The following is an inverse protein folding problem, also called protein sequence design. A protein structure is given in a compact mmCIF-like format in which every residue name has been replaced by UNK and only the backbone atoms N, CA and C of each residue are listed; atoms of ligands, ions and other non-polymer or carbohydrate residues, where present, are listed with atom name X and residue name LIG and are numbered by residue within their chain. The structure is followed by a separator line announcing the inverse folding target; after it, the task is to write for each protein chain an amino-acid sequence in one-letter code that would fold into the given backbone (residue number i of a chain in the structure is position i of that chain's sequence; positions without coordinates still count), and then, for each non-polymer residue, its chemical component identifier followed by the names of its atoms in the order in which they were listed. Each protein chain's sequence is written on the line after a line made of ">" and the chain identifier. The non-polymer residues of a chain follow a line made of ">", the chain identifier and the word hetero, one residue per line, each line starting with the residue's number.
data_IF_724608358656
#
_entry.id   IF_724608358656
#
_cell.length_a   1.000
_cell.length_b   1.000
_cell.length_c   1.000
_cell.angle_alpha   90.00
_cell.angle_beta   90.00
_cell.angle_gamma   90.00
#
_symmetry.space_group_name_H-M   'P 1'
#
loop_
_entity.id
_entity.type
_entity.pdbx_description
1 polymer ?
#
# COMPACT_ATOMS: atom_id res chain seq x y z
N UNK A 1 -7.28 9.72 25.07
CA UNK A 1 -6.64 9.69 26.26
C UNK A 1 -6.03 10.96 26.86
N UNK A 2 -4.60 11.44 26.34
CA UNK A 2 -4.33 12.82 26.61
C UNK A 2 -5.13 13.88 27.08
N UNK A 3 -5.83 13.84 25.33
CA UNK A 3 -6.57 15.21 25.30
C UNK A 3 -7.71 15.75 26.16
N UNK A 4 -8.54 14.31 26.41
CA UNK A 4 -9.48 14.38 27.37
C UNK A 4 -8.79 14.95 28.72
N UNK A 5 -7.76 14.75 29.35
CA UNK A 5 -7.27 14.61 30.18
C UNK A 5 -6.64 15.82 30.58
N UNK A 6 -6.17 16.14 29.70
CA UNK A 6 -5.93 18.12 29.55
C UNK A 6 -7.12 18.99 29.14
N UNK A 7 -8.38 18.51 28.82
CA UNK A 7 -9.35 19.23 28.61
C UNK A 7 -10.11 19.27 29.96
N UNK A 8 -10.09 18.14 30.22
CA UNK A 8 -10.55 17.91 32.04
C UNK A 8 -9.78 18.94 32.83
N UNK A 9 -8.59 19.11 32.76
CA UNK A 9 -7.85 19.49 33.93
C UNK A 9 -8.10 21.20 33.41
N UNK A 10 -8.45 21.31 32.35
CA UNK A 10 -8.59 23.01 32.16
C UNK A 10 -10.30 23.33 32.51
N UNK A 11 -10.91 22.51 32.71
CA UNK A 11 -12.46 22.63 33.08
C UNK A 11 -12.26 22.51 34.71
N UNK A 12 -11.37 21.38 35.33
CA UNK A 12 -11.41 21.69 36.74
C UNK A 12 -10.56 23.11 37.20
N UNK A 13 -9.57 23.33 36.40
CA UNK A 13 -8.82 24.64 36.94
C UNK A 13 -9.92 26.08 36.69
N UNK A 14 -10.23 26.09 35.73
CA UNK A 14 -11.50 26.91 35.83
C UNK A 14 -12.75 27.11 36.23
N UNK A 15 -12.73 26.30 37.10
CA UNK A 15 -13.78 26.26 38.16
C UNK A 15 -13.13 26.42 39.62
N UNK A 16 -12.20 25.85 39.87
CA UNK A 16 -11.25 26.29 41.11
C UNK A 16 -10.72 27.28 41.37
N UNK A 17 -10.19 28.02 40.21
CA UNK A 17 -9.19 29.13 40.13
C UNK A 17 -10.17 30.58 40.20
N UNK A 18 -11.23 30.61 39.83
CA UNK A 18 -12.20 31.89 39.28
C UNK A 18 -11.71 32.81 38.58
N UNK A 19 -10.49 32.44 37.90
CA UNK A 19 -10.18 33.11 37.12
C UNK A 19 -10.07 32.42 35.12
N UNK A 20 -10.54 33.06 34.33
CA UNK A 20 -11.37 32.26 32.86
C UNK A 20 -9.66 31.81 32.53
N UNK A 21 -9.36 30.86 32.59
CA UNK A 21 -8.31 30.56 31.64
C UNK A 21 -9.19 30.18 30.36
N UNK A 22 -9.10 31.01 29.14
CA UNK A 22 -9.43 31.47 27.72
C UNK A 22 -8.76 31.81 26.34
N UNK A 23 -8.63 31.24 25.66
CA UNK A 23 -8.46 31.95 24.23
C UNK A 23 -9.60 32.67 23.59
N UNK A 24 -9.16 33.99 23.14
CA UNK A 24 -10.29 34.01 21.84
C UNK A 24 -10.25 33.45 20.63
N UNK A 25 -10.72 32.92 19.39
CA UNK A 25 -11.05 32.12 18.99
C UNK A 25 -10.22 32.59 17.23
N UNK A 26 -9.68 34.24 17.55
CA UNK A 26 -8.73 34.38 16.35
C UNK A 26 -7.73 34.15 15.93
N UNK A 27 -6.89 33.64 16.92
CA UNK A 27 -5.29 32.76 16.76
C UNK A 27 -5.82 31.42 16.17
N UNK A 28 -6.92 30.66 16.65
CA UNK A 28 -6.65 29.28 16.18
C UNK A 28 -7.54 29.08 14.69
N UNK A 29 -8.04 30.58 14.21
CA UNK A 29 -8.91 30.25 13.23
C UNK A 29 -8.12 29.50 12.17
N UNK A 30 -6.34 30.55 11.94
CA UNK A 30 -6.08 30.46 10.65
C UNK A 30 -5.07 29.05 10.47
N UNK A 31 -4.56 28.71 11.66
CA UNK A 31 -4.27 27.45 11.74
C UNK A 31 -5.01 26.17 11.54
N UNK A 32 -6.40 26.52 12.03
CA UNK A 32 -7.29 25.07 11.41
C UNK A 32 -7.28 25.07 9.88
N UNK A 33 -7.70 25.95 9.55
CA UNK A 33 -8.17 26.41 7.92
C UNK A 33 -6.30 25.87 7.15
N UNK A 34 -5.47 26.13 8.03
CA UNK A 34 -3.85 25.44 7.12
C UNK A 34 -4.11 24.20 7.54
N UNK A 35 -4.38 23.65 8.74
CA UNK A 35 -4.21 22.00 9.33
C UNK A 35 -5.22 21.54 7.76
N UNK A 36 -6.78 21.85 8.54
CA UNK A 36 -7.42 21.05 7.28
C UNK A 36 -7.10 20.73 5.68
N UNK A 37 -6.27 21.98 5.24
CA UNK A 37 -5.82 21.94 4.15
C UNK A 37 -4.64 20.95 3.93
N UNK A 38 -3.51 21.25 5.05
CA UNK A 38 -2.12 20.12 4.90
C UNK A 38 -2.82 18.26 5.13
N UNK A 39 -3.46 18.08 5.89
CA UNK A 39 -4.23 17.10 5.95
C UNK A 39 -5.27 16.57 4.71
N UNK A 40 -5.84 17.11 4.31
CA UNK A 40 -6.18 17.11 2.68
C UNK A 40 -5.35 16.36 1.99
N UNK A 41 -4.29 16.99 1.57
CA UNK A 41 -2.95 17.16 0.48
C UNK A 41 -2.50 15.08 1.04
N UNK A 42 -1.98 15.57 2.35
CA UNK A 42 -1.30 14.61 3.03
C UNK A 42 -2.55 12.96 2.53
N UNK A 43 -3.81 12.62 2.82
CA UNK A 43 -4.56 11.78 2.50
C UNK A 43 -4.99 12.05 1.37
N UNK A 44 -5.19 12.82 0.37
CA UNK A 44 -4.81 12.80 -1.14
C UNK A 44 -3.64 11.83 -1.69
N UNK A 45 -2.58 12.54 -1.26
CA UNK A 45 -1.14 11.57 -1.74
C UNK A 45 -1.17 10.50 -0.83
N UNK A 46 -1.45 10.22 0.20
CA UNK A 46 -1.64 8.32 0.41
C UNK A 46 -2.92 7.71 -0.25
N UNK A 47 -3.62 8.64 -0.37
CA UNK A 47 -4.91 8.01 -1.87
C UNK A 47 -4.12 6.96 -3.35
N UNK A 48 -3.21 8.17 -3.55
CA UNK A 48 -3.05 8.47 -5.16
C UNK A 48 -1.44 7.04 -4.99
N UNK A 49 -1.06 7.06 -4.25
CA UNK A 49 -0.10 5.61 -3.68
C UNK A 49 -0.63 4.26 -3.55
N UNK A 50 -1.81 4.00 -2.55
CA UNK A 50 -2.65 2.92 -2.56
C UNK A 50 -3.39 2.65 -3.65
N UNK A 51 -3.69 3.67 -4.59
CA UNK A 51 -4.50 3.75 -6.12
C UNK A 51 -3.53 2.60 -6.94
N UNK A 52 -2.02 3.42 -7.06
CA UNK A 52 -1.25 3.07 -7.52
C UNK A 52 -0.93 1.45 -7.36
N UNK A 53 -0.66 1.38 -6.21
CA UNK A 53 -0.03 -0.21 -5.76
C UNK A 53 -1.59 -1.24 -5.93
N UNK A 54 -2.76 -0.73 -5.63
CA UNK A 54 -3.59 -2.01 -6.34
C UNK A 54 -3.66 -1.90 -7.59
N UNK A 55 -3.55 -1.44 -8.50
CA UNK A 55 -3.72 -1.29 -9.77
C UNK A 55 -2.49 -1.78 -10.25
N UNK A 56 -0.94 -1.76 -9.86
CA UNK A 56 -0.27 -2.54 -10.02
C UNK A 56 -0.42 -4.09 -9.92
N UNK A 57 -0.82 -4.36 -8.75
CA UNK A 57 -1.35 -5.57 -8.46
C UNK A 57 -2.54 -6.24 -9.34
N UNK A 58 -3.34 -5.41 -9.49
CA UNK A 58 -4.41 -5.93 -10.61
C UNK A 58 -3.66 -6.44 -11.84
N UNK A 59 -2.72 -5.57 -12.40
CA UNK A 59 -1.74 -5.80 -13.70
C UNK A 59 -0.83 -7.10 -13.03
N UNK A 60 -0.18 -7.31 -11.93
CA UNK A 60 0.57 -8.36 -11.81
C UNK A 60 -0.70 -9.95 -12.05
N UNK A 61 -1.91 -9.55 -11.62
CA UNK A 61 -3.55 -10.79 -11.52
C UNK A 61 -3.51 -11.15 -13.53
N UNK A 62 -3.61 -9.90 -13.61
CA UNK A 62 -4.06 -10.25 -15.40
C UNK A 62 -2.57 -10.80 -16.01
N UNK A 63 -1.86 -10.53 -16.04
CA UNK A 63 -0.48 -10.87 -16.69
C UNK A 63 -0.40 -12.43 -16.87
N UNK A 64 -0.55 -12.60 -15.10
CA UNK A 64 0.20 -13.98 -14.50
C UNK A 64 -1.22 -14.74 -15.14
N UNK A 65 -2.23 -14.48 -15.58
CA UNK A 65 -3.45 -15.11 -16.03
C UNK A 65 -2.65 -15.50 -17.61
N UNK A 66 -2.60 -14.43 -18.33
CA UNK A 66 -2.20 -14.45 -19.61
C UNK A 66 -0.93 -15.39 -20.16
N UNK A 67 -0.08 -15.08 -18.86
CA UNK A 67 0.92 -16.18 -19.29
C UNK A 67 0.76 -17.58 -19.36
N UNK A 68 -0.45 -17.92 -18.04
CA UNK A 68 -0.86 -19.43 -17.80
C UNK A 68 -1.70 -19.64 -19.09
N UNK A 69 -2.49 -18.68 -19.34
CA UNK A 69 -3.19 -19.04 -20.95
C UNK A 69 -2.69 -18.76 -21.96
N UNK A 70 -1.20 -18.74 -22.19
CA UNK A 70 -0.42 -18.95 -23.35
C UNK A 70 0.04 -20.42 -23.21
N UNK A 71 0.47 -20.58 -21.41
CA UNK A 71 1.66 -22.01 -21.64
C UNK A 71 0.71 -23.39 -21.28
N UNK A 72 -0.60 -23.14 -21.37
CA UNK A 72 -1.64 -23.76 -21.59
C UNK A 72 -1.88 -24.36 -23.03
N UNK A 73 -1.79 -23.47 -24.15
CA UNK A 73 -1.52 -24.02 -25.59
C UNK A 73 -0.65 -24.36 -25.98
N UNK A 74 0.18 -25.07 -25.03
CA UNK A 74 1.51 -25.95 -25.15
C UNK A 74 1.15 -26.99 -24.71
N UNK A 75 0.40 -27.30 -23.98
CA UNK A 75 -0.63 -28.65 -24.04
C UNK A 75 -0.65 -29.28 -24.81
N UNK A 76 -0.12 -30.63 -25.89
CA UNK A 76 -0.60 -31.40 -26.11
C UNK A 76 -1.92 -32.15 -26.73
N UNK A 77 -2.61 -32.21 -27.78
CA UNK A 77 -3.55 -32.80 -27.85
C UNK A 77 -3.55 -34.56 -27.93
N UNK A 78 -2.45 -34.60 -27.59
CA UNK A 78 -2.01 -36.44 -27.89
C UNK A 78 -1.77 -36.66 -26.20
N UNK A 79 -1.67 -38.18 -25.75
CA UNK A 79 -1.60 -38.23 -24.28
C UNK A 79 -0.33 -38.58 -23.90
N UNK A 80 0.58 -38.41 -25.11
CA UNK A 80 2.25 -39.13 -25.01
C UNK A 80 2.99 -38.36 -24.86
N UNK A 81 2.70 -36.34 -25.04
CA UNK A 81 3.51 -35.93 -24.64
C UNK A 81 3.54 -35.20 -23.48
N UNK A 82 4.50 -36.03 -22.37
CA UNK A 82 4.88 -35.52 -21.50
C UNK A 82 5.73 -33.91 -20.83
N UNK A 83 6.79 -33.78 -22.23
CA UNK A 83 7.11 -32.70 -21.85
C UNK A 83 6.42 -31.42 -21.99
N UNK A 84 5.58 -30.84 -23.10
CA UNK A 84 4.69 -29.94 -22.84
C UNK A 84 3.86 -29.61 -21.78
N UNK A 85 3.62 -30.84 -21.23
CA UNK A 85 2.42 -30.67 -19.61
C UNK A 85 3.50 -30.57 -18.56
N UNK A 86 4.88 -30.62 -18.57
CA UNK A 86 5.99 -30.69 -17.65
C UNK A 86 6.13 -29.86 -17.36
N UNK A 87 6.21 -28.53 -18.64
CA UNK A 87 6.29 -27.38 -18.69
C UNK A 87 5.58 -26.10 -18.69
N UNK A 88 3.78 -26.34 -19.31
CA UNK A 88 2.67 -25.77 -18.50
C UNK A 88 2.65 -25.75 -17.35
N UNK A 89 2.77 -27.30 -16.36
CA UNK A 89 2.61 -27.44 -15.35
C UNK A 89 3.46 -26.17 -14.28
N UNK A 90 4.85 -26.34 -15.00
CA UNK A 90 6.30 -25.67 -14.30
C UNK A 90 5.83 -24.15 -14.48
N UNK A 91 5.12 -23.84 -15.14
CA UNK A 91 5.03 -22.10 -15.62
C UNK A 91 3.49 -21.97 -14.84
N UNK A 92 2.47 -22.83 -14.52
CA UNK A 92 1.71 -23.01 -13.58
C UNK A 92 2.14 -22.88 -12.34
N UNK A 93 2.95 -23.17 -11.70
CA UNK A 93 3.19 -23.20 -10.53
C UNK A 93 4.55 -22.11 -9.87
N UNK A 94 5.58 -21.98 -10.62
CA UNK A 94 5.74 -20.48 -10.93
C UNK A 94 5.41 -19.64 -10.72
N UNK A 95 4.42 -18.99 -11.37
CA UNK A 95 3.12 -18.03 -11.38
C UNK A 95 2.32 -17.93 -10.34
N UNK A 96 2.26 -19.10 -9.69
CA UNK A 96 1.68 -18.95 -8.01
C UNK A 96 2.87 -18.50 -7.13
N UNK A 97 3.89 -19.33 -7.64
CA UNK A 97 5.64 -19.17 -6.38
C UNK A 97 5.68 -17.84 -6.48
N UNK A 98 5.68 -17.03 -7.62
CA UNK A 98 5.81 -15.63 -7.78
C UNK A 98 5.34 -14.54 -7.35
N UNK A 99 3.61 -14.66 -7.11
CA UNK A 99 3.01 -14.09 -6.85
C UNK A 99 3.17 -13.96 -4.91
N UNK A 100 3.39 -15.25 -4.19
CA UNK A 100 3.39 -15.51 -2.92
C UNK A 100 4.84 -15.02 -2.19
N UNK A 101 5.68 -15.35 -2.86
CA UNK A 101 7.47 -14.61 -3.15
C UNK A 101 7.20 -12.74 -3.11
N UNK A 102 6.67 -12.66 -4.20
CA UNK A 102 5.97 -10.95 -4.45
C UNK A 102 5.69 -10.45 -3.29
N UNK A 103 4.21 -11.16 -2.78
CA UNK A 103 4.04 -10.69 -1.76
C UNK A 103 4.98 -10.35 -0.19
N UNK A 104 5.65 -11.21 0.37
CA UNK A 104 6.24 -10.88 0.93
C UNK A 104 7.33 -10.40 1.32
N UNK A 105 7.72 -10.20 -0.07
CA UNK A 105 9.02 -8.94 -0.57
C UNK A 105 8.75 -7.61 -0.27
N UNK A 106 6.98 -7.45 -0.59
CA UNK A 106 6.83 -6.08 -0.45
C UNK A 106 6.28 -5.62 1.23
N UNK A 107 6.17 -7.05 2.08
CA UNK A 107 5.93 -6.81 3.14
C UNK A 107 6.70 -6.36 4.12
N UNK A 108 6.85 -5.19 5.07
CA UNK A 108 7.90 -4.98 5.71
C UNK A 108 8.59 -6.21 6.95
N UNK A 109 7.75 -7.33 7.32
CA UNK A 109 8.55 -8.08 7.52
C UNK A 109 9.08 -9.33 7.21
N UNK A 110 8.87 -9.24 5.84
CA UNK A 110 9.52 -9.93 4.73
C UNK A 110 9.48 -11.63 4.72
N UNK A 111 9.08 -11.96 6.34
CA UNK A 111 8.59 -13.63 6.26
C UNK A 111 7.84 -14.65 6.32
N UNK A 112 8.24 -15.26 5.42
CA UNK A 112 7.18 -16.51 4.86
C UNK A 112 7.04 -17.51 5.80
N UNK A 113 5.46 -17.51 6.31
CA UNK A 113 5.88 -19.05 7.33
C UNK A 113 5.94 -19.76 7.11
N UNK A 114 5.89 -20.22 5.50
CA UNK A 114 5.54 -21.61 4.61
C UNK A 114 6.67 -22.06 4.31
N UNK A 115 7.41 -21.36 3.88
CA UNK A 115 9.35 -21.75 3.00
C UNK A 115 10.16 -21.53 3.68
N UNK A 116 11.10 -22.39 3.36
CA UNK A 116 13.16 -22.57 3.49
C UNK A 116 13.33 -21.03 3.11
N UNK A 117 12.75 -20.16 2.48
CA UNK A 117 13.23 -19.09 2.05
C UNK A 117 13.69 -17.93 2.81
N UNK A 118 14.66 -17.75 3.49
CA UNK A 118 15.00 -16.57 3.72
C UNK A 118 15.64 -15.17 2.94
N UNK A 119 14.43 -13.80 3.08
CA UNK A 119 14.03 -13.04 2.37
C UNK A 119 14.08 -13.82 0.84
N UNK A 120 12.69 -13.48 0.16
CA UNK A 120 12.14 -14.40 -0.77
C UNK A 120 12.25 -13.22 -2.13
N UNK A 121 13.54 -13.25 -2.86
CA UNK A 121 13.73 -12.97 -3.89
C UNK A 121 13.12 -13.65 -5.22
N UNK A 122 11.66 -12.24 -6.00
CA UNK A 122 10.76 -12.42 -6.82
C UNK A 122 11.67 -12.76 -8.15
N UNK A 123 12.70 -12.99 -8.51
CA UNK A 123 13.57 -12.79 -9.31
C UNK A 123 13.43 -14.27 -9.85
N UNK A 124 13.87 -15.00 -9.18
CA UNK A 124 14.06 -16.56 -9.03
C UNK A 124 12.93 -17.52 -9.51
N UNK A 125 11.97 -17.17 -9.13
CA UNK A 125 10.51 -17.25 -9.72
C UNK A 125 9.91 -17.21 -10.92
N UNK A 126 10.26 -15.74 -11.35
CA UNK A 126 10.28 -15.42 -12.65
C UNK A 126 10.80 -15.87 -13.71
N UNK A 127 12.24 -15.97 -13.36
CA UNK A 127 13.32 -16.56 -13.86
C UNK A 127 12.78 -18.00 -14.63
N UNK A 128 12.60 -18.69 -13.66
CA UNK A 128 12.24 -20.33 -13.85
C UNK A 128 10.78 -20.46 -14.41
N UNK A 129 9.55 -19.31 -14.23
CA UNK A 129 8.85 -18.49 -15.27
C UNK A 129 8.95 -19.11 -16.84
N UNK A 130 10.20 -17.99 -17.17
CA UNK A 130 10.73 -17.63 -18.13
C UNK A 130 11.41 -18.45 -18.71
N UNK A 131 12.22 -19.59 -18.50
CA UNK A 131 12.60 -20.60 -19.30
C UNK A 131 11.97 -21.77 -19.21
N UNK A 132 10.75 -22.15 -18.50
CA UNK A 132 10.08 -23.03 -18.93
C UNK A 132 8.91 -22.43 -19.87
N UNK A 133 8.86 -21.40 -20.16
CA UNK A 133 8.10 -20.42 -20.78
C UNK A 133 8.48 -20.85 -22.14
N UNK A 134 10.06 -20.32 -22.64
CA UNK A 134 10.82 -20.78 -23.68
C UNK A 134 11.28 -21.83 -23.94
N UNK A 135 11.03 -22.74 -23.42
CA UNK A 135 11.04 -24.37 -23.37
C UNK A 135 10.05 -24.99 -24.12
N UNK A 136 8.37 -24.43 -23.48
CA UNK A 136 7.14 -24.95 -23.61
C UNK A 136 6.75 -24.42 -25.50
N UNK A 137 7.13 -23.64 -25.76
CA UNK A 137 7.19 -22.47 -26.79
C UNK A 137 8.17 -23.38 -28.27
N UNK A 138 9.52 -23.55 -27.78
CA UNK A 138 10.05 -24.69 -28.50
C UNK A 138 9.71 -25.85 -28.83
N UNK A 139 9.40 -27.15 -27.93
CA UNK A 139 8.62 -27.83 -27.85
C UNK A 139 7.48 -28.08 -28.89
N UNK A 140 6.55 -27.14 -28.49
CA UNK A 140 5.17 -26.96 -29.59
C UNK A 140 5.39 -26.32 -31.01
N UNK A 141 6.35 -26.06 -31.24
CA UNK A 141 6.50 -24.99 -32.36
C UNK A 141 7.63 -26.18 -33.14
N UNK A 142 8.51 -27.30 -32.93
CA UNK A 142 8.86 -28.09 -33.32
C UNK A 142 9.74 -27.09 -34.79
N UNK A 143 10.01 -27.99 -35.97
CA UNK A 143 11.17 -27.28 -36.97
C UNK A 143 10.36 -26.03 -37.17
N UNK A 144 9.53 -25.20 -37.15
CA UNK A 144 8.87 -24.09 -37.54
C UNK A 144 9.77 -23.04 -36.54
N UNK A 145 10.58 -22.24 -37.12
CA UNK A 145 11.09 -21.39 -36.19
C UNK A 145 10.51 -20.00 -36.14
N UNK A 146 9.52 -19.66 -37.51
CA UNK A 146 8.90 -17.95 -37.46
C UNK A 146 7.97 -18.27 -36.42
N UNK A 147 7.17 -19.38 -36.02
CA UNK A 147 6.21 -19.32 -35.46
C UNK A 147 7.16 -19.35 -33.58
N UNK A 148 7.66 -20.33 -33.42
CA UNK A 148 8.32 -19.87 -32.32
C UNK A 148 9.12 -19.02 -31.77
N UNK A 149 9.64 -17.84 -32.96
CA UNK A 149 9.88 -16.42 -32.50
C UNK A 149 9.12 -15.58 -32.18
N UNK A 150 7.55 -15.70 -33.12
CA UNK A 150 6.34 -14.87 -32.53
C UNK A 150 6.13 -14.81 -31.45
N UNK A 151 5.66 -16.09 -31.10
CA UNK A 151 5.07 -16.88 -29.57
C UNK A 151 5.86 -16.81 -28.40
N UNK A 152 7.69 -16.60 -28.77
CA UNK A 152 8.59 -15.88 -27.71
C UNK A 152 8.54 -14.80 -27.64
N UNK A 153 8.50 -13.83 -28.58
CA UNK A 153 8.24 -11.76 -28.13
C UNK A 153 6.92 -11.87 -27.89
N UNK A 154 5.44 -12.39 -28.16
CA UNK A 154 4.62 -12.21 -27.52
C UNK A 154 4.97 -12.38 -25.89
N UNK A 155 5.23 -13.41 -25.36
CA UNK A 155 5.43 -14.30 -24.04
C UNK A 155 6.49 -13.16 -23.54
N UNK A 156 7.16 -13.08 -23.75
CA UNK A 156 8.52 -12.02 -23.43
C UNK A 156 8.13 -10.54 -22.52
N UNK A 157 6.95 -10.21 -23.91
CA UNK A 157 5.91 -8.50 -23.22
C UNK A 157 5.91 -9.28 -22.32
N UNK A 158 4.94 -10.13 -22.23
CA UNK A 158 4.31 -10.53 -20.93
C UNK A 158 5.21 -10.48 -19.49
N UNK A 159 6.04 -11.30 -19.77
CA UNK A 159 7.45 -10.96 -18.77
C UNK A 159 7.74 -9.57 -18.59
N UNK A 160 8.11 -8.37 -18.99
CA UNK A 160 8.02 -7.61 -19.18
C UNK A 160 7.26 -6.74 -18.61
N UNK A 161 5.89 -7.09 -18.74
CA UNK A 161 4.90 -6.06 -17.70
C UNK A 161 5.09 -6.51 -16.64
N UNK A 162 4.92 -7.85 -16.36
CA UNK A 162 5.53 -8.29 -15.23
C UNK A 162 6.67 -8.28 -14.30
N UNK A 163 7.69 -7.63 -14.65
CA UNK A 163 8.28 -7.42 -13.86
C UNK A 163 8.83 -5.77 -14.20
N UNK A 164 7.82 -4.79 -14.93
CA UNK A 164 7.74 -3.80 -15.34
C UNK A 164 6.73 -3.49 -13.74
N UNK A 165 5.99 -4.42 -13.67
CA UNK A 165 4.71 -3.81 -12.36
C UNK A 165 5.29 -4.39 -10.83
N UNK A 166 6.23 -5.27 -11.05
CA UNK A 166 7.12 -5.84 -10.19
C UNK A 166 7.88 -4.37 -9.15
N UNK A 167 8.79 -4.38 -10.55
CA UNK A 167 9.71 -2.82 -10.44
C UNK A 167 9.22 -1.86 -9.69
N UNK A 168 7.88 -1.29 -10.07
CA UNK A 168 6.55 -0.21 -9.67
C UNK A 168 6.44 -0.70 -8.26
N UNK A 169 6.00 -1.53 -7.76
CA UNK A 169 5.59 -2.02 -6.67
C UNK A 169 6.81 -1.53 -5.52
N UNK A 170 8.50 -2.07 -5.90
CA UNK A 170 9.44 -1.95 -5.25
C UNK A 170 9.82 -0.48 -5.52
N UNK A 171 9.67 0.23 -6.36
CA UNK A 171 9.49 2.23 -6.08
C UNK A 171 8.71 2.39 -5.07
N UNK A 172 7.37 2.21 -5.05
CA UNK A 172 6.26 2.08 -4.14
C UNK A 172 7.16 1.94 -3.13
N UNK A 173 6.76 0.60 -2.37
CA UNK A 173 7.67 0.26 -1.07
C UNK A 173 8.76 0.85 -0.79
N UNK A 174 9.92 1.65 -1.60
CA UNK A 174 11.61 2.06 -0.88
C UNK A 174 11.47 3.21 -0.94
N UNK A 175 10.21 3.86 -1.57
CA UNK A 175 10.21 5.87 -1.76
C UNK A 175 8.84 5.81 -0.94
N UNK A 176 9.11 6.08 0.43
CA UNK A 176 7.73 6.71 1.29
C UNK A 176 7.65 7.65 1.46
N UNK A 177 6.56 8.30 1.58
CA UNK A 177 5.96 9.75 1.74
C UNK A 177 7.50 10.19 2.45
N UNK A 178 7.95 11.56 2.85
CA UNK A 178 8.62 12.28 3.47
C UNK A 178 8.53 12.39 4.64
N UNK A 179 9.09 11.73 5.58
CA UNK A 179 9.12 11.91 6.79
C UNK A 179 9.31 12.87 7.41
N UNK A 180 9.23 14.20 6.72
CA UNK A 180 9.12 15.19 6.96
C UNK A 180 8.03 15.91 7.33
N UNK A 181 7.13 15.66 6.33
CA UNK A 181 5.51 15.75 6.01
C UNK A 181 4.80 15.54 7.48
N UNK A 182 5.14 14.05 7.28
CA UNK A 182 4.18 13.65 8.20
C UNK A 182 4.15 13.84 9.65
N UNK A 183 5.92 13.95 9.87
CA UNK A 183 5.88 14.47 11.51
C UNK A 183 5.17 15.78 11.41
N UNK A 184 5.37 16.99 10.65
CA UNK A 184 4.94 18.08 10.75
C UNK A 184 3.48 18.24 11.14
N UNK A 185 2.97 17.48 9.93
CA UNK A 185 1.23 17.09 10.30
C UNK A 185 1.14 16.52 11.47
N UNK A 186 1.22 15.64 12.12
CA UNK A 186 1.40 15.17 13.36
C UNK A 186 1.48 16.14 14.75
N UNK A 187 3.20 16.87 14.69
CA UNK A 187 3.30 17.80 15.62
C UNK A 187 2.12 19.08 15.35
N UNK A 188 1.64 19.40 14.40
CA UNK A 188 0.64 20.72 14.25
C UNK A 188 -0.50 20.38 14.29
N UNK A 189 -0.90 19.21 14.11
CA UNK A 189 -2.09 18.98 14.93
C UNK A 189 -2.25 18.38 16.69
N UNK A 190 -1.31 17.95 17.02
CA UNK A 190 -1.56 17.69 18.43
C UNK A 190 -1.29 19.16 19.11
N UNK A 191 -0.65 20.01 18.99
CA UNK A 191 -0.73 21.59 19.32
C UNK A 191 -2.06 22.08 18.77
N UNK A 192 -2.57 21.91 17.79
CA UNK A 192 -4.00 22.45 18.25
C UNK A 192 -4.95 22.14 18.80
N UNK A 193 -5.18 20.19 18.64
CA UNK A 193 -6.24 19.75 20.02
C UNK A 193 -5.71 19.86 21.35
N UNK A 194 -4.71 20.17 21.12
CA UNK A 194 -4.28 20.59 22.97
C UNK A 194 -5.12 22.61 23.19
N UNK A 195 -4.77 23.21 22.03
CA UNK A 195 -5.40 24.60 22.16
C UNK A 195 -6.69 24.53 22.10
N UNK A 196 -7.37 23.33 21.39
CA UNK A 196 -9.08 23.83 21.17
C UNK A 196 -9.94 23.77 22.53
N UNK A 197 -9.53 23.39 23.15
CA UNK A 197 -10.30 23.13 25.01
C UNK A 197 -10.66 24.57 25.41
N UNK A 198 -9.38 25.35 25.26
CA UNK A 198 -9.19 26.73 25.79
C UNK A 198 -10.36 27.91 24.59
N UNK A 199 -10.37 27.56 23.31
CA UNK A 199 -11.17 28.44 22.71
C UNK A 199 -12.61 27.90 22.72
N UNK A 200 -12.92 26.56 23.31
CA UNK A 200 -14.11 26.10 23.26
C UNK A 200 -15.12 26.35 24.56
N UNK A 201 -14.22 26.49 25.95
CA UNK A 201 -14.75 26.73 27.00
C UNK A 201 -15.62 27.71 27.16
N UNK A 202 -15.78 29.36 26.49
CA UNK A 202 -16.74 30.26 26.47
C UNK A 202 -17.29 29.84 25.86
N UNK A 203 -17.89 28.64 24.63
CA UNK A 203 -19.08 28.44 24.25
C UNK A 203 -19.79 27.40 24.68
N UNK A 204 -19.22 25.70 25.20
CA UNK A 204 -19.61 25.21 25.96
C UNK A 204 -19.47 24.52 27.18
N UNK A 205 -18.44 25.69 28.31
CA UNK A 205 -18.14 25.28 30.21
C UNK A 205 -18.22 24.13 30.24
N UNK A 206 -18.21 23.95 31.03
CA UNK A 206 -18.50 22.29 31.43
C UNK A 206 -18.00 21.09 30.59
N UNK A 207 -18.77 21.55 29.36
CA UNK A 207 -19.25 20.18 28.66
C UNK A 207 -17.90 20.25 27.43
N UNK A 208 -16.83 21.06 27.80
CA UNK A 208 -15.66 21.22 26.97
C UNK A 208 -14.92 20.04 26.99
N UNK A 209 -14.45 19.16 28.20
CA UNK A 209 -13.95 17.53 27.82
C UNK A 209 -14.35 16.82 26.66
N UNK A 210 -15.81 16.67 26.74
CA UNK A 210 -16.80 16.00 25.87
C UNK A 210 -16.28 16.26 24.52
N UNK A 211 -16.79 18.15 24.55
CA UNK A 211 -16.77 18.70 22.61
C UNK A 211 -15.07 18.65 22.46
N UNK A 212 -14.32 18.87 23.09
CA UNK A 212 -12.72 18.99 22.71
C UNK A 212 -12.42 17.20 22.24
N UNK A 213 -12.62 16.33 23.01
CA UNK A 213 -12.48 14.74 22.66
C UNK A 213 -13.51 14.69 21.37
N UNK A 214 -14.59 14.72 21.13
CA UNK A 214 -14.73 14.55 20.22
C UNK A 214 -14.50 15.02 19.08
N UNK A 215 -13.90 16.76 18.25
CA UNK A 215 -13.59 17.42 17.50
C UNK A 215 -11.89 16.39 17.26
N UNK A 216 -11.31 16.07 18.40
CA UNK A 216 -9.91 15.58 18.07
C UNK A 216 -9.44 14.20 17.52
N UNK A 217 -10.73 13.38 18.28
CA UNK A 217 -11.05 11.94 17.48
C UNK A 217 -11.30 12.22 16.23
N UNK A 218 -11.80 13.15 15.69
CA UNK A 218 -12.23 13.21 13.90
C UNK A 218 -11.71 13.53 13.63
N UNK A 219 -10.02 15.00 13.66
CA UNK A 219 -8.96 15.43 13.12
C UNK A 219 -7.83 13.87 13.40
N UNK A 220 -7.75 13.59 14.34
CA UNK A 220 -6.89 12.23 14.73
C UNK A 220 -7.28 11.14 14.31
N UNK A 221 -8.58 10.67 14.19
CA UNK A 221 -8.67 9.69 13.06
C UNK A 221 -8.68 9.69 11.84
N UNK A 222 -8.66 11.06 10.99
CA UNK A 222 -8.47 11.06 9.60
C UNK A 222 -6.88 11.33 9.35
N UNK A 223 -5.99 11.86 9.77
CA UNK A 223 -4.40 11.45 9.78
C UNK A 223 -4.03 10.21 10.18
N UNK A 224 -4.96 9.56 11.38
CA UNK A 224 -4.29 7.72 11.50
C UNK A 224 -4.65 7.14 10.04
N UNK A 225 -6.01 7.37 9.23
CA UNK A 225 -6.41 6.91 8.07
C UNK A 225 -5.40 7.28 7.13
N UNK A 226 -4.61 8.03 7.12
CA UNK A 226 -3.82 8.76 6.21
C UNK A 226 -2.68 8.06 6.06
N UNK A 227 -2.40 8.00 7.56
CA UNK A 227 -0.94 7.22 8.21
C UNK A 227 -1.28 5.40 7.25
N UNK A 228 -2.24 4.68 7.32
CA UNK A 228 -2.68 3.51 7.06
C UNK A 228 -2.70 2.89 5.56
N UNK A 229 -3.41 4.70 5.24
CA UNK A 229 -3.82 4.23 3.44
C UNK A 229 -2.06 4.74 2.59
N UNK A 230 -1.23 5.16 3.50
CA UNK A 230 0.25 5.56 2.66
C UNK A 230 1.05 3.58 2.82
N UNK A 231 1.00 2.59 3.76
CA UNK A 231 1.59 1.60 3.28
C UNK A 231 0.53 0.46 2.64
N UNK A 232 0.87 0.37 1.25
CA UNK A 232 -0.51 -0.65 0.53
C UNK A 232 -0.24 -1.96 0.84
N UNK A 233 0.89 -2.20 0.83
CA UNK A 233 1.68 -3.64 1.11
C UNK A 233 1.55 -4.68 2.56
#
# INVERSE_FOLDING_TARGET
>A
ALIFSSSALLTAFNHVAEIPLYMPPEPIVLPSVALGLLITFRTNTANMRYNEARCLWGEIVNTSRDITRIALQWLPQSNDDKFGKAQSAKVCRMTKAFSIVLKYHLTIDGGNPDSRFSRSDPDLPALQMCDASHAGIWARCGDRPDRALRDGQLLERHFQRLCGAMGACERIHRTPIPTAFTRHSSRFLMVWCNAMPLVLWPIVGTSTPLAATFVSWAMLGTEDIGVQVEEPF
#
